data_IF_625168568712
#
_entry.id   IF_625168568712
#
_cell.length_a   1.000
_cell.length_b   1.000
_cell.length_c   1.000
_cell.angle_alpha   90.00
_cell.angle_beta   90.00
_cell.angle_gamma   90.00
#
_symmetry.space_group_name_H-M   'P 1'
#
loop_
_entity.id
_entity.type
_entity.pdbx_description
1 polymer ?
#
# COMPACT_ATOMS: atom_id res chain seq x y z
N UNK A 1 0.72 -2.66 10.46
CA UNK A 1 -0.63 -3.30 10.25
C UNK A 1 -0.62 -4.69 10.52
N UNK A 2 -1.75 -5.39 10.90
CA UNK A 2 -1.75 -6.83 11.38
C UNK A 2 -2.22 -7.39 10.08
N UNK A 3 -2.84 -8.68 9.90
CA UNK A 3 -2.96 -9.63 8.93
C UNK A 3 -4.38 -9.19 9.01
N UNK A 4 -4.97 -9.57 10.16
CA UNK A 4 -6.38 -9.20 9.93
C UNK A 4 -6.84 -7.73 9.43
N UNK A 5 -5.74 -6.64 9.74
CA UNK A 5 -6.20 -5.61 9.17
C UNK A 5 -6.08 -5.84 7.93
N UNK A 6 -4.95 -6.04 7.66
CA UNK A 6 -4.57 -6.06 5.99
C UNK A 6 -5.79 -6.50 5.70
N UNK A 7 -6.29 -7.63 5.77
CA UNK A 7 -7.68 -8.68 4.66
C UNK A 7 -8.84 -7.86 4.87
N UNK A 8 -8.75 -7.16 5.95
CA UNK A 8 -10.02 -5.92 5.91
C UNK A 8 -10.15 -4.78 4.77
N UNK A 9 -8.46 -4.11 5.16
CA UNK A 9 -8.37 -3.41 3.79
C UNK A 9 -8.45 -3.69 2.50
N UNK A 10 -8.03 -4.94 2.47
CA UNK A 10 -8.00 -5.46 0.87
C UNK A 10 -9.67 -5.98 0.40
N UNK A 11 -9.73 -6.21 1.17
CA UNK A 11 -11.49 -6.76 1.11
C UNK A 11 -12.58 -5.08 0.97
N UNK A 12 -12.79 -4.28 1.60
CA UNK A 12 -13.24 -3.01 1.90
C UNK A 12 -12.69 -1.82 1.22
N UNK A 13 -11.73 -2.03 0.69
CA UNK A 13 -10.92 -0.55 0.10
C UNK A 13 -10.66 -1.18 -1.13
N UNK A 14 -8.84 -2.27 -1.02
CA UNK A 14 -8.25 -2.17 -2.26
C UNK A 14 -9.19 -2.68 -3.49
N UNK A 15 -10.29 -3.73 -2.98
CA UNK A 15 -10.88 -4.77 -4.33
C UNK A 15 -11.76 -3.79 -4.68
N UNK A 16 -12.65 -3.23 -3.77
CA UNK A 16 -14.04 -2.02 -3.91
C UNK A 16 -13.67 -1.11 -5.13
N UNK A 17 -12.14 -0.60 -5.05
CA UNK A 17 -11.71 0.52 -5.89
C UNK A 17 -12.34 0.44 -7.11
N UNK A 18 -12.56 1.71 -7.56
CA UNK A 18 -12.83 1.75 -9.22
C UNK A 18 -12.28 1.06 -9.82
N UNK A 19 -12.82 0.50 -10.84
CA UNK A 19 -12.29 -0.29 -11.53
C UNK A 19 -11.84 -1.81 -11.54
N UNK A 20 -11.50 -2.00 -9.80
CA UNK A 20 -11.17 -3.05 -9.45
C UNK A 20 -12.14 -4.38 -9.36
N UNK A 21 -13.83 -4.29 -9.33
CA UNK A 21 -14.48 -5.07 -8.95
C UNK A 21 -14.77 -5.63 -9.91
N UNK A 22 -14.92 -5.08 -11.19
CA UNK A 22 -15.00 -5.96 -12.89
C UNK A 22 -13.56 -6.27 -13.31
N UNK A 23 -12.63 -6.26 -12.37
CA UNK A 23 -10.81 -6.90 -12.79
C UNK A 23 -10.54 -6.49 -14.16
N UNK A 24 -11.16 -6.11 -14.70
CA UNK A 24 -10.99 -5.85 -16.09
C UNK A 24 -9.89 -5.21 -16.71
N UNK A 25 -9.11 -4.37 -15.56
CA UNK A 25 -7.61 -4.01 -16.03
C UNK A 25 -6.59 -4.57 -14.96
N UNK A 26 -5.25 -4.72 -15.36
CA UNK A 26 -4.27 -5.19 -14.70
C UNK A 26 -3.65 -4.34 -13.58
N UNK A 27 -3.77 -4.38 -12.64
CA UNK A 27 -3.43 -3.43 -11.99
C UNK A 27 -1.82 -3.29 -10.81
N UNK A 28 -1.11 -2.89 -10.63
CA UNK A 28 0.20 -3.07 -9.70
C UNK A 28 0.14 -2.41 -8.48
N UNK A 29 0.10 -3.08 -7.35
CA UNK A 29 -0.27 -2.96 -5.69
C UNK A 29 1.48 -3.02 -5.43
N UNK A 30 1.48 -1.62 -5.61
CA UNK A 30 3.40 -1.66 -4.47
C UNK A 30 2.73 -0.96 -2.87
N UNK A 31 3.23 -2.08 -2.04
CA UNK A 31 3.95 -2.01 -0.78
C UNK A 31 4.95 -1.46 -0.45
N UNK A 32 5.19 -1.08 1.25
CA UNK A 32 6.16 -1.42 1.40
C UNK A 32 7.08 -2.44 2.46
N UNK A 33 8.20 -2.89 2.45
CA UNK A 33 8.38 -4.12 3.17
C UNK A 33 8.35 -3.80 4.47
N UNK A 34 7.17 -3.16 5.28
CA UNK A 34 6.35 -2.93 6.25
C UNK A 34 6.22 -5.07 6.97
N UNK A 35 7.27 -5.26 7.94
CA UNK A 35 7.30 -6.55 8.29
C UNK A 35 5.66 -7.09 8.66
N UNK A 36 5.35 -8.31 8.62
CA UNK A 36 4.44 -9.09 8.63
C UNK A 36 3.11 -9.21 7.56
N UNK A 37 2.54 -8.49 7.81
CA UNK A 37 1.15 -8.77 7.58
C UNK A 37 1.14 -8.27 5.60
N UNK A 38 1.75 -6.99 4.96
CA UNK A 38 1.76 -6.98 4.14
C UNK A 38 2.26 -8.03 2.73
N UNK A 39 3.08 -9.07 3.46
CA UNK A 39 3.84 -10.01 2.26
C UNK A 39 3.40 -11.41 2.84
N UNK A 40 2.35 -11.26 3.47
CA UNK A 40 1.26 -12.40 3.82
C UNK A 40 1.34 -13.51 2.73
N UNK A 41 1.20 -14.88 2.66
CA UNK A 41 0.52 -15.65 1.28
C UNK A 41 -1.01 -15.52 1.30
N UNK A 42 -1.86 -15.01 2.19
CA UNK A 42 -3.23 -15.12 2.16
C UNK A 42 -3.34 -13.28 1.35
N UNK A 43 -2.66 -12.64 1.71
CA UNK A 43 -3.08 -11.35 0.69
C UNK A 43 -1.90 -11.11 -0.27
N UNK A 44 -1.09 -12.59 -0.49
CA UNK A 44 -0.77 -12.27 -1.97
C UNK A 44 -2.04 -13.19 -2.47
N UNK A 45 -2.38 -14.01 -2.13
CA UNK A 45 -3.50 -14.45 -3.06
C UNK A 45 -4.51 -13.77 -3.14
N UNK A 46 -5.06 -13.29 -2.68
CA UNK A 46 -6.42 -12.07 -2.57
C UNK A 46 -6.14 -11.06 -3.37
N UNK A 47 -4.50 -10.77 -3.41
CA UNK A 47 -4.28 -9.24 -4.48
C UNK A 47 -4.67 -10.15 -5.88
N UNK A 48 -4.08 -11.21 -6.17
CA UNK A 48 -3.64 -12.24 -7.40
C UNK A 48 -5.26 -12.36 -8.01
N UNK A 49 -6.57 -12.26 -6.85
CA UNK A 49 -7.92 -12.77 -7.32
C UNK A 49 -8.24 -11.59 -7.95
N UNK A 50 -7.84 -10.47 -7.21
CA UNK A 50 -8.31 -9.35 -7.61
C UNK A 50 -7.48 -8.50 -8.74
N UNK A 51 -7.08 -9.66 -9.87
CA UNK A 51 -6.24 -9.16 -11.14
C UNK A 51 -5.11 -8.33 -10.77
N UNK A 52 -4.10 -8.26 -10.03
CA UNK A 52 -3.46 -7.33 -9.37
C UNK A 52 -2.22 -8.00 -9.19
N UNK A 53 -0.79 -7.11 -9.85
CA UNK A 53 0.41 -7.85 -9.39
C UNK A 53 0.84 -7.19 -8.43
N UNK A 54 1.69 -7.82 -7.19
CA UNK A 54 1.86 -7.66 -5.57
C UNK A 54 3.49 -7.23 -6.10
N UNK A 55 3.82 -5.84 -5.95
CA UNK A 55 5.41 -5.74 -5.62
C UNK A 55 5.94 -5.11 -4.30
N UNK A 56 6.69 -5.38 -3.45
CA UNK A 56 7.37 -4.87 -2.62
C UNK A 56 8.63 -4.08 -2.48
N UNK A 57 8.90 -2.81 -2.12
CA UNK A 57 9.81 -2.40 -2.19
C UNK A 57 10.56 -2.26 -0.61
N UNK A 58 12.26 -3.01 -1.10
CA UNK A 58 13.05 -2.99 -0.12
C UNK A 58 12.58 -1.93 1.21
N UNK A 59 12.49 -2.34 2.76
CA UNK A 59 13.31 -1.63 3.54
C UNK A 59 13.95 -0.58 3.57
N UNK A 60 15.06 -0.76 2.98
CA UNK A 60 16.26 0.63 2.66
C UNK A 60 16.06 1.22 1.77
N UNK A 61 14.92 1.08 0.52
CA UNK A 61 14.52 2.00 -0.72
C UNK A 61 13.30 2.37 -0.37
N UNK A 62 12.54 2.30 1.00
CA UNK A 62 11.38 2.94 1.46
C UNK A 62 10.93 4.30 1.21
N UNK A 63 12.22 4.98 1.64
CA UNK A 63 12.49 6.71 1.39
C UNK A 63 12.23 7.41 0.01
N UNK A 64 12.86 6.26 -0.41
CA UNK A 64 13.16 7.43 -2.57
C UNK A 64 12.08 6.34 -3.35
N UNK A 65 11.55 5.28 -2.81
CA UNK A 65 11.52 4.51 -3.86
C UNK A 65 9.99 4.32 -3.66
N UNK A 66 9.23 4.35 -2.23
CA UNK A 66 7.82 4.21 -2.16
C UNK A 66 7.32 5.93 -2.08
N UNK A 67 6.26 5.79 -3.19
CA UNK A 67 5.35 6.85 -3.98
C UNK A 67 5.15 7.54 -2.94
N UNK A 68 4.17 6.85 -1.66
CA UNK A 68 3.31 7.47 -0.91
C UNK A 68 4.07 7.90 -0.27
N UNK A 69 5.55 8.29 0.00
CA UNK A 69 6.22 8.33 1.49
C UNK A 69 7.16 9.65 1.27
N UNK A 70 7.79 9.40 0.04
CA UNK A 70 8.49 10.03 -1.15
C UNK A 70 8.09 11.69 -1.61
N UNK A 71 6.12 11.14 -1.79
CA UNK A 71 5.94 12.49 -3.03
C UNK A 71 4.90 12.92 -1.79
N UNK A 72 4.09 12.15 -0.57
CA UNK A 72 2.82 13.00 -0.31
C UNK A 72 3.31 12.67 1.58
N UNK A 73 3.43 11.56 2.44
CA UNK A 73 3.95 11.64 3.31
C UNK A 73 5.54 13.10 4.04
N UNK A 74 6.66 12.87 2.98
CA UNK A 74 7.58 13.73 3.67
C UNK A 74 7.27 15.01 3.74
N UNK A 75 6.34 15.40 2.22
CA UNK A 75 5.97 16.89 2.38
C UNK A 75 4.72 17.25 3.20
N UNK A 76 4.18 16.04 3.26
CA UNK A 76 3.24 16.64 4.61
C UNK A 76 3.75 16.87 5.64
N UNK A 77 4.57 16.08 5.99
CA UNK A 77 5.57 16.01 7.54
C UNK A 77 5.78 17.19 7.71
N UNK A 78 7.09 18.07 6.12
CA UNK A 78 7.54 18.99 6.35
C UNK A 78 7.20 20.53 6.55
N UNK A 79 5.40 20.33 6.02
CA UNK A 79 4.52 21.25 6.21
C UNK A 79 4.30 21.17 7.54
N UNK A 80 3.84 19.95 8.09
CA UNK A 80 2.85 19.89 9.59
C UNK A 80 3.99 20.60 10.63
N UNK A 81 4.95 20.46 10.11
CA UNK A 81 5.90 20.53 11.64
C UNK A 81 6.44 21.73 11.50
N UNK A 82 6.59 22.50 10.42
CA UNK A 82 6.25 24.39 10.50
C UNK A 82 5.27 24.69 11.07
N UNK A 83 4.12 23.80 10.89
CA UNK A 83 2.81 24.37 11.44
C UNK A 83 2.91 24.54 13.16
N UNK A 84 3.01 23.19 13.81
CA UNK A 84 3.26 22.64 15.17
C UNK A 84 4.26 23.28 15.82
N UNK A 85 5.19 23.85 15.34
CA UNK A 85 7.03 24.19 15.72
C UNK A 85 6.59 25.91 16.24
N UNK A 86 5.21 26.73 15.49
CA UNK A 86 4.91 27.77 15.97
C UNK A 86 3.66 27.71 16.52
#
# INVERSE_FOLDING_TARGET
MNEETMSLWLAECYCKRPDGFFETHKALLVMDSQRGAHISQRSKATIKACNSVFAVIPAELTEFLQPLHASVSRSFTAVFRQLWDT
#
